data_IF_107199998233
#
_entry.id   IF_107199998233
#
_cell.length_a   1.000
_cell.length_b   1.000
_cell.length_c   1.000
_cell.angle_alpha   90.00
_cell.angle_beta   90.00
_cell.angle_gamma   90.00
#
_symmetry.space_group_name_H-M   'P 1'
#
loop_
_entity.id
_entity.type
_entity.pdbx_description
1 polymer ?
#
# COMPACT_ATOMS: atom_id res chain seq x y z
N UNK A 1 -1.89 13.45 9.90
CA UNK A 1 -3.17 12.65 9.43
C UNK A 1 -2.70 11.42 11.10
N UNK A 2 -0.95 11.43 11.19
CA UNK A 2 -1.18 10.27 12.27
C UNK A 2 -1.87 11.00 13.53
N UNK A 3 -1.99 11.93 14.09
CA UNK A 3 -2.41 13.12 15.30
C UNK A 3 -3.48 12.93 15.43
N UNK A 4 -4.06 12.24 14.46
CA UNK A 4 -6.04 12.27 14.39
C UNK A 4 -5.51 11.05 14.22
N UNK A 5 -5.55 9.96 14.43
CA UNK A 5 -5.94 8.50 14.63
C UNK A 5 -5.64 7.87 13.31
N UNK A 6 -4.71 8.41 12.44
CA UNK A 6 -5.22 7.24 10.66
C UNK A 6 -3.66 6.92 10.36
N UNK A 7 -2.76 6.77 11.48
CA UNK A 7 -1.74 5.88 11.51
C UNK A 7 -2.00 4.40 11.13
N UNK A 8 -2.44 4.02 9.87
CA UNK A 8 -3.06 2.90 9.59
C UNK A 8 -1.74 1.69 9.48
N UNK A 9 -0.53 2.36 8.33
CA UNK A 9 0.52 1.68 8.37
C UNK A 9 2.03 2.27 8.83
N UNK A 10 2.90 0.95 8.62
CA UNK A 10 4.21 1.15 9.21
C UNK A 10 5.15 0.28 8.67
N UNK A 11 6.19 0.85 8.33
CA UNK A 11 7.27 -0.06 8.03
C UNK A 11 8.97 0.08 9.04
N UNK A 12 9.14 -1.29 9.45
CA UNK A 12 10.14 -1.92 10.23
C UNK A 12 11.06 -1.38 9.81
N UNK A 13 11.45 -1.00 8.47
CA UNK A 13 13.08 -0.57 7.91
C UNK A 13 13.02 0.80 8.61
N UNK A 14 11.92 1.45 8.84
CA UNK A 14 11.62 2.79 9.43
C UNK A 14 11.05 3.49 10.35
N UNK A 15 10.92 2.36 11.68
CA UNK A 15 10.43 3.05 12.65
C UNK A 15 11.15 2.86 13.80
N UNK A 16 11.15 3.73 14.70
CA UNK A 16 11.18 4.08 15.67
C UNK A 16 10.55 4.06 17.04
N UNK A 17 11.14 3.55 17.69
CA UNK A 17 9.86 3.92 19.20
C UNK A 17 10.64 3.65 20.74
N UNK A 18 10.08 4.46 21.66
CA UNK A 18 10.58 4.04 22.96
C UNK A 18 10.82 2.59 23.53
N UNK A 19 11.56 2.53 24.42
CA UNK A 19 11.35 0.99 25.20
C UNK A 19 10.02 0.90 26.08
N UNK A 20 10.03 1.44 26.37
CA UNK A 20 8.44 1.63 26.89
C UNK A 20 7.26 1.76 26.58
N UNK A 21 6.94 1.85 24.91
CA UNK A 21 6.12 2.20 24.33
C UNK A 21 5.82 0.15 23.68
N UNK A 22 7.21 -0.56 23.91
CA UNK A 22 6.89 -1.79 23.83
C UNK A 22 5.99 -2.28 24.40
N UNK A 23 5.93 -2.25 25.81
CA UNK A 23 5.24 -2.77 27.08
C UNK A 23 3.73 -3.20 26.53
N UNK A 24 3.45 -1.78 25.63
CA UNK A 24 1.92 -1.99 25.30
C UNK A 24 2.21 -3.03 23.32
N UNK A 25 3.02 -3.28 23.35
CA UNK A 25 3.01 -4.30 21.98
C UNK A 25 2.18 -5.44 22.24
N UNK A 26 0.87 -5.34 21.19
CA UNK A 26 0.34 -6.84 21.23
C UNK A 26 0.66 -7.42 20.23
N UNK A 27 1.43 -8.36 20.33
CA UNK A 27 2.43 -9.02 19.35
C UNK A 27 1.09 -10.15 18.48
N UNK A 28 0.65 -10.04 17.71
CA UNK A 28 0.11 -11.01 17.18
C UNK A 28 0.79 -12.35 16.73
N UNK A 29 0.52 -13.36 18.33
CA UNK A 29 1.61 -14.49 18.15
C UNK A 29 1.21 -15.43 16.80
N UNK A 30 0.22 -15.57 16.77
CA UNK A 30 -0.13 -15.99 14.98
C UNK A 30 0.47 -15.51 13.77
N UNK A 31 0.31 -14.33 13.79
CA UNK A 31 1.37 -13.78 12.72
C UNK A 31 2.75 -13.61 12.60
N UNK A 32 3.16 -14.02 11.20
CA UNK A 32 4.64 -14.35 11.75
C UNK A 32 5.33 -13.17 10.78
N UNK A 33 4.46 -11.93 10.80
CA UNK A 33 4.92 -10.84 10.19
C UNK A 33 4.17 -9.74 10.38
N UNK A 34 4.42 -8.23 10.19
CA UNK A 34 3.40 -6.80 10.42
C UNK A 34 2.88 -6.51 11.32
N UNK A 35 4.34 -6.71 12.46
CA UNK A 35 4.37 -6.51 13.80
C UNK A 35 4.11 -4.92 13.88
N UNK A 36 4.81 -4.16 13.07
CA UNK A 36 5.22 -3.06 12.55
C UNK A 36 3.47 -2.04 12.25
N UNK A 37 2.79 -2.77 11.35
CA UNK A 37 1.71 -2.29 11.31
C UNK A 37 0.69 -2.59 12.49
N UNK A 38 0.48 -4.17 13.17
CA UNK A 38 -0.62 -3.66 14.61
C UNK A 38 0.15 -3.07 15.68
N UNK A 39 1.73 -2.77 15.62
CA UNK A 39 2.22 -1.97 16.80
C UNK A 39 1.67 -0.80 16.58
N UNK A 40 1.17 -0.42 15.08
CA UNK A 40 1.23 1.55 14.80
C UNK A 40 -0.15 1.78 14.91
N UNK A 41 -1.03 0.48 14.58
CA UNK A 41 -2.16 0.59 14.43
C UNK A 41 -3.12 0.88 16.12
N UNK A 42 -2.11 -0.27 16.98
CA UNK A 42 -2.82 -0.26 18.05
C UNK A 42 -2.57 0.89 19.28
N UNK A 43 -1.48 1.62 18.68
CA UNK A 43 -0.40 3.02 19.26
C UNK A 43 -1.66 3.91 19.11
N UNK A 44 -1.68 3.92 17.46
CA UNK A 44 -2.74 5.04 16.67
C UNK A 44 -4.23 4.74 17.75
N UNK A 45 -5.00 3.93 18.34
CA UNK A 45 -6.40 3.92 19.29
C UNK A 45 -5.86 4.21 20.71
N UNK A 46 -5.01 4.08 21.15
CA UNK A 46 -4.69 4.13 22.61
C UNK A 46 -4.27 5.92 23.18
N UNK A 47 -3.16 6.23 22.24
CA UNK A 47 -2.05 7.25 22.05
C UNK A 47 -1.55 7.60 20.62
N UNK A 48 -2.69 8.54 20.09
CA UNK A 48 -2.60 8.92 18.60
C UNK A 48 -1.67 10.22 18.77
N UNK A 49 -1.33 11.36 19.66
CA UNK A 49 -0.69 12.34 19.69
C UNK A 49 0.71 11.68 19.59
N UNK A 50 0.66 10.77 19.98
CA UNK A 50 2.21 9.94 20.25
C UNK A 50 3.06 9.26 19.00
N UNK A 51 2.25 9.49 18.32
CA UNK A 51 2.77 9.26 16.86
C UNK A 51 3.16 10.84 15.59
N UNK A 52 4.67 10.31 15.80
CA UNK A 52 5.23 11.32 14.96
C UNK A 52 5.85 11.12 13.60
N UNK A 53 5.18 11.22 12.30
CA UNK A 53 5.72 10.76 11.08
C UNK A 53 6.41 11.74 10.82
N UNK A 54 7.57 11.73 10.21
CA UNK A 54 9.12 12.71 9.88
C UNK A 54 8.89 12.02 8.39
N UNK A 55 8.79 13.49 7.64
CA UNK A 55 8.60 13.75 6.32
C UNK A 55 9.95 14.27 5.85
N UNK A 56 11.11 13.94 5.97
CA UNK A 56 12.10 14.79 5.91
C UNK A 56 13.35 13.80 4.65
N UNK A 57 14.29 14.45 3.84
CA UNK A 57 14.89 13.66 3.45
C UNK A 57 16.15 12.72 4.54
N UNK A 58 16.21 13.54 5.42
CA UNK A 58 17.26 12.75 6.72
C UNK A 58 16.72 11.90 6.99
N UNK A 59 15.40 11.76 7.30
CA UNK A 59 14.47 10.06 8.02
C UNK A 59 14.39 9.61 6.51
N UNK A 60 14.62 9.42 5.11
CA UNK A 60 14.30 8.22 3.86
C UNK A 60 15.42 7.20 4.51
N UNK A 61 14.83 5.68 4.71
CA UNK A 61 15.41 4.63 4.47
C UNK A 61 15.58 3.85 3.09
N UNK A 62 16.88 3.91 2.45
CA UNK A 62 16.77 3.09 0.70
C UNK A 62 16.61 1.50 1.41
N UNK A 63 15.83 0.89 0.65
CA UNK A 63 16.16 -0.29 0.92
C UNK A 63 16.10 -0.93 -0.63
N UNK A 64 16.83 -2.49 -0.78
CA UNK A 64 17.06 -3.01 -1.96
C UNK A 64 15.97 -3.22 -2.57
N UNK A 65 15.69 -3.24 -3.92
CA UNK A 65 14.49 -3.95 -4.39
C UNK A 65 14.10 -5.76 -4.43
N UNK A 66 13.12 -6.64 -4.58
CA UNK A 66 13.27 -8.09 -4.75
C UNK A 66 14.21 -8.12 -6.49
N UNK A 67 14.38 -8.94 -6.12
CA UNK A 67 15.63 -10.04 -7.12
C UNK A 67 14.95 -10.11 -8.53
N UNK A 68 13.69 -10.53 -8.30
CA UNK A 68 12.60 -11.25 -9.18
C UNK A 68 11.44 -10.55 -9.03
N UNK A 69 10.57 -10.36 -10.25
CA UNK A 69 8.86 -10.18 -9.63
C UNK A 69 8.46 -11.15 -9.13
N UNK A 70 8.73 -12.85 -8.81
CA UNK A 70 8.28 -13.56 -8.47
C UNK A 70 8.56 -13.31 -6.85
N UNK A 71 9.57 -13.10 -6.74
CA UNK A 71 9.61 -12.67 -4.81
C UNK A 71 8.90 -10.82 -4.51
N UNK A 72 8.74 -10.09 -5.68
CA UNK A 72 8.37 -9.34 -5.62
C UNK A 72 6.74 -9.17 -5.37
N UNK A 73 6.30 -10.09 -5.91
CA UNK A 73 4.37 -10.37 -5.58
C UNK A 73 4.68 -11.06 -4.32
N UNK A 74 4.90 -12.34 -4.00
CA UNK A 74 5.44 -12.94 -3.33
C UNK A 74 5.49 -11.93 -1.91
N UNK A 75 6.41 -11.10 -1.85
CA UNK A 75 6.53 -10.34 -0.63
C UNK A 75 5.19 -9.12 -0.81
N UNK A 76 4.60 -8.61 -1.81
CA UNK A 76 3.18 -7.93 -1.99
C UNK A 76 2.06 -8.79 -1.26
N UNK A 77 1.89 -9.71 -1.36
CA UNK A 77 0.78 -10.90 -1.44
C UNK A 77 0.95 -10.89 0.21
N UNK A 78 2.16 -11.39 0.66
CA UNK A 78 2.33 -11.76 2.36
C UNK A 78 2.06 -9.85 3.28
N UNK A 79 2.82 -9.34 2.60
CA UNK A 79 1.52 -7.74 2.75
C UNK A 79 0.21 -7.55 2.91
N UNK A 80 -0.49 -8.24 1.71
CA UNK A 80 -1.69 -7.54 1.87
C UNK A 80 -2.44 -9.06 2.62
N UNK A 81 -1.89 -9.99 2.53
CA UNK A 81 -2.85 -10.95 3.31
C UNK A 81 -3.00 -10.93 4.95
N UNK A 82 -2.42 -9.95 5.26
CA UNK A 82 -2.35 -9.64 6.58
C UNK A 82 -3.24 -8.75 6.68
N UNK A 83 -4.24 -7.83 5.68
CA UNK A 83 -4.84 -7.13 5.91
C UNK A 83 -6.38 -7.15 6.56
N UNK A 84 -6.60 -8.93 6.19
CA UNK A 84 -7.45 -9.43 6.88
C UNK A 84 -7.32 -9.18 8.46
N UNK A 85 -6.43 -9.39 9.07
CA UNK A 85 -5.81 -9.60 10.79
C UNK A 85 -5.81 -8.06 11.27
N UNK A 86 -6.22 -7.00 10.70
CA UNK A 86 -5.62 -5.63 11.01
C UNK A 86 -6.78 -5.29 12.25
N UNK A 87 -5.93 -4.82 13.32
CA UNK A 87 -7.29 -4.59 14.19
C UNK A 87 -8.38 -3.11 14.23
N UNK A 88 -7.65 -2.48 12.99
CA UNK A 88 -8.37 -1.00 12.31
C UNK A 88 -9.16 -1.40 11.08
N UNK A 89 -10.50 -1.46 11.47
CA UNK A 89 -11.53 -1.34 10.28
C UNK A 89 -10.94 -0.16 8.70
N UNK A 90 -10.46 1.11 9.78
CA UNK A 90 -9.98 1.89 8.42
C UNK A 90 -8.47 1.09 7.75
N UNK A 91 -7.95 0.82 8.11
CA UNK A 91 -6.82 -0.45 7.19
C UNK A 91 -7.53 -0.89 6.24
N UNK A 92 -8.86 -2.02 6.59
CA UNK A 92 -9.04 -2.81 5.52
C UNK A 92 -10.30 -2.15 4.51
N UNK A 93 -10.81 -0.90 5.49
CA UNK A 93 -11.69 -0.16 4.44
C UNK A 93 -10.36 0.44 3.00
N UNK A 94 -9.53 0.81 3.39
CA UNK A 94 -8.36 1.62 2.51
C UNK A 94 -8.03 0.27 1.74
N UNK A 95 -7.56 -0.81 2.05
CA UNK A 95 -7.60 -1.98 1.15
C UNK A 95 -8.60 -2.51 0.51
N UNK A 96 -9.81 -2.49 0.44
CA UNK A 96 -10.69 -2.66 -0.05
C UNK A 96 -11.31 -1.58 -1.52
N UNK A 97 -11.01 0.01 -0.64
CA UNK A 97 -11.23 0.76 -2.17
C UNK A 97 -10.32 0.58 -2.83
N UNK A 98 -8.64 0.28 -2.72
CA UNK A 98 -7.50 0.13 -3.22
C UNK A 98 -8.42 -1.07 -4.50
N UNK A 99 -8.35 -2.00 -3.88
CA UNK A 99 -9.17 -3.24 -5.04
C UNK A 99 -9.80 -3.04 -5.55
N UNK A 100 -11.20 -2.90 -5.54
CA UNK A 100 -12.07 -2.12 -5.92
C UNK A 100 -12.09 -1.19 -7.56
N UNK A 101 -11.35 -0.61 -6.86
CA UNK A 101 -10.76 1.11 -7.40
C UNK A 101 -10.05 0.22 -8.63
N UNK A 102 -8.92 -0.62 -8.80
CA UNK A 102 -8.68 -1.52 -9.57
C UNK A 102 -9.30 -2.81 -10.43
N UNK A 103 -10.13 -3.04 -9.57
CA UNK A 103 -10.76 -3.94 -10.58
C UNK A 103 -11.79 -3.22 -11.62
N UNK A 104 -12.19 -2.29 -11.00
CA UNK A 104 -13.59 -1.17 -11.61
C UNK A 104 -12.05 -0.16 -12.97
N UNK A 105 -10.69 -0.02 -13.04
CA UNK A 105 -10.23 0.24 -14.00
C UNK A 105 -10.04 -0.92 -15.12
N UNK A 106 -10.40 -1.77 -14.66
CA UNK A 106 -9.82 -3.21 -16.00
C UNK A 106 -11.13 -3.33 -16.20
N UNK A 107 -12.31 -2.96 -15.57
CA UNK A 107 -13.56 -3.31 -16.13
C UNK A 107 -13.81 -2.00 -17.35
N UNK A 108 -13.12 -0.93 -16.89
CA UNK A 108 -13.21 0.16 -17.19
C UNK A 108 -12.54 0.53 -18.84
N UNK A 109 -11.26 -0.51 -18.25
CA UNK A 109 -10.18 -0.57 -20.06
C UNK A 109 -10.67 -1.27 -21.13
N UNK A 110 -11.38 -2.57 -20.44
CA UNK A 110 -12.37 -3.83 -21.26
C UNK A 110 -13.25 -2.95 -22.02
N UNK A 111 -13.96 -2.04 -21.48
CA UNK A 111 -15.12 -1.45 -22.41
C UNK A 111 -14.51 -0.34 -22.95
N UNK A 112 -13.23 0.30 -22.63
CA UNK A 112 -13.08 1.15 -23.96
C UNK A 112 -12.76 0.36 -25.20
N UNK A 113 -12.01 -0.68 -24.79
CA UNK A 113 -10.88 -1.30 -25.92
C UNK A 113 -12.65 -2.49 -26.62
N UNK A 114 -13.86 -3.20 -26.36
CA UNK A 114 -15.09 -3.83 -26.93
C UNK A 114 -15.70 -2.29 -27.76
N UNK A 115 -15.14 -0.92 -27.89
CA UNK A 115 -15.87 -0.15 -28.84
C UNK A 115 -17.10 0.29 -28.61
N UNK A 116 -17.70 -0.23 -26.97
CA UNK A 116 -19.21 0.82 -26.65
C UNK A 116 -18.91 1.72 -27.09
N UNK A 117 -20.57 2.49 -26.97
CA UNK A 117 -20.98 3.60 -27.32
C UNK A 117 -20.70 4.62 -25.88
N UNK A 118 -20.05 4.25 -24.77
CA UNK A 118 -19.58 4.92 -23.58
C UNK A 118 -17.89 5.19 -23.45
N UNK A 119 -17.20 5.30 -24.59
CA UNK A 119 -16.30 5.53 -24.31
C UNK A 119 -15.44 6.65 -23.73
N UNK A 120 -16.19 8.06 -23.63
CA UNK A 120 -16.21 9.20 -23.51
C UNK A 120 -16.04 9.01 -22.00
N UNK A 121 -17.14 8.33 -20.90
CA UNK A 121 -17.17 8.07 -20.09
C UNK A 121 -15.86 7.14 -19.03
N UNK A 122 -15.44 6.48 -20.14
CA UNK A 122 -14.38 5.06 -19.81
C UNK A 122 -13.32 6.07 -19.62
N UNK A 123 -13.21 6.82 -20.45
CA UNK A 123 -11.35 7.61 -21.08
C UNK A 123 -11.63 9.07 -19.69
N UNK A 124 -13.00 9.58 -19.36
CA UNK A 124 -12.34 10.27 -18.25
C UNK A 124 -12.28 9.67 -17.45
N UNK A 125 -13.01 8.68 -16.55
CA UNK A 125 -12.42 8.19 -15.50
C UNK A 125 -11.22 8.04 -15.71
N UNK A 126 -10.41 7.15 -16.27
CA UNK A 126 -8.79 6.91 -16.65
C UNK A 126 -8.03 8.12 -16.58
N UNK A 127 -8.61 9.22 -16.89
CA UNK A 127 -7.63 10.40 -17.02
C UNK A 127 -8.18 11.15 -15.81
N UNK A 128 -9.03 11.06 -15.37
CA UNK A 128 -9.47 11.28 -13.95
C UNK A 128 -8.65 10.93 -12.46
N UNK A 129 -8.59 9.88 -12.70
CA UNK A 129 -7.84 8.57 -11.72
C UNK A 129 -6.30 8.89 -12.24
N UNK A 130 -5.68 8.85 -13.37
CA UNK A 130 -4.99 9.40 -13.72
C UNK A 130 -4.10 10.61 -12.70
N UNK A 131 -4.57 11.24 -12.91
CA UNK A 131 -4.83 12.92 -12.42
C UNK A 131 -4.47 13.01 -11.27
N UNK A 132 -5.51 12.60 -10.42
CA UNK A 132 -5.51 12.33 -8.85
C UNK A 132 -3.94 11.44 -8.65
N UNK A 133 -3.83 10.04 -8.91
CA UNK A 133 -2.55 9.16 -8.82
C UNK A 133 -1.04 10.59 -9.08
N UNK A 134 -1.25 10.77 -9.93
CA UNK A 134 -0.38 11.85 -10.70
C UNK A 134 0.28 12.96 -9.46
N UNK A 135 -1.39 13.65 -8.99
CA UNK A 135 -1.44 14.91 -7.79
C UNK A 135 -0.68 14.06 -6.92
N UNK A 136 -0.89 13.19 -6.22
CA UNK A 136 -0.72 12.34 -5.32
C UNK A 136 1.08 12.03 -4.89
N UNK A 137 1.21 11.59 -6.14
CA UNK A 137 2.96 11.20 -6.40
C UNK A 137 3.42 12.60 -6.86
N UNK A 138 3.38 13.37 -7.14
CA UNK A 138 4.00 14.85 -7.39
C UNK A 138 4.11 15.39 -6.27
N UNK A 139 3.02 15.51 -5.29
CA UNK A 139 3.26 16.07 -4.25
C UNK A 139 4.00 15.39 -3.19
N UNK A 140 3.91 14.26 -2.99
CA UNK A 140 5.17 13.52 -1.91
C UNK A 140 6.23 13.42 -2.56
N UNK A 141 6.42 13.67 -4.01
CA UNK A 141 8.13 13.85 -4.23
C UNK A 141 8.18 15.27 -4.29
N UNK A 142 8.05 16.17 -4.42
CA UNK A 142 8.23 17.56 -4.20
C UNK A 142 8.64 17.71 -2.48
N UNK A 143 7.12 17.00 -1.89
CA UNK A 143 7.56 17.46 -0.16
C UNK A 143 8.70 16.65 0.48
N UNK A 144 8.81 15.31 0.27
CA UNK A 144 9.52 14.64 1.08
C UNK A 144 10.90 14.05 -0.19
N UNK A 145 10.56 13.54 -1.18
CA UNK A 145 11.67 13.41 -2.16
C UNK A 145 12.58 15.04 -2.41
N UNK A 146 12.12 16.07 -2.56
CA UNK A 146 12.45 17.30 -2.96
C UNK A 146 12.72 17.11 -4.58
N UNK A 147 12.09 16.12 -5.59
CA UNK A 147 12.38 15.99 -6.73
C UNK A 147 10.89 16.19 -7.28
N UNK A 148 11.17 16.07 -9.08
CA UNK A 148 9.91 15.70 -10.01
C UNK A 148 9.96 14.64 -9.93
N UNK A 149 8.63 14.14 -9.89
CA UNK A 149 8.11 12.87 -10.47
C UNK A 149 8.80 12.01 -12.08
N UNK A 150 9.11 10.90 -12.11
CA UNK A 150 9.31 11.14 -13.90
C UNK A 150 7.87 10.51 -14.64
N UNK A 151 7.28 11.60 -15.46
CA UNK A 151 5.84 11.78 -15.78
C UNK A 151 5.76 10.35 -16.38
N UNK A 152 6.70 10.18 -17.44
CA UNK A 152 6.41 8.65 -18.23
C UNK A 152 6.47 7.90 -17.58
N UNK A 153 7.22 7.49 -16.35
CA UNK A 153 7.03 6.14 -15.33
C UNK A 153 6.06 6.06 -14.54
N UNK A 154 5.40 7.53 -14.17
CA UNK A 154 3.95 7.50 -13.54
C UNK A 154 2.29 6.75 -14.65
N UNK A 155 3.04 7.48 -15.85
CA UNK A 155 1.84 7.20 -16.66
C UNK A 155 1.85 5.45 -17.03
N UNK A 156 3.20 5.04 -17.02
CA UNK A 156 3.31 3.34 -17.16
C UNK A 156 2.79 2.95 -16.06
N UNK A 157 2.93 2.94 -15.02
CA UNK A 157 2.73 2.70 -13.73
C UNK A 157 1.30 2.36 -13.42
N UNK A 158 0.90 3.62 -14.12
CA UNK A 158 -1.01 3.79 -13.27
C UNK A 158 -2.01 2.97 -14.61
N UNK A 159 -0.94 2.55 -15.60
CA UNK A 159 -1.54 1.48 -16.66
C UNK A 159 -1.29 0.16 -16.06
N UNK A 160 -0.48 -0.23 -15.56
CA UNK A 160 0.35 -1.54 -15.35
C UNK A 160 -0.58 -1.63 -13.86
N UNK A 161 -0.50 -0.88 -12.87
CA UNK A 161 -1.02 -1.06 -11.51
C UNK A 161 -2.20 -2.03 -11.20
N UNK A 162 -3.35 -1.71 -11.99
CA UNK A 162 -4.07 -2.77 -11.83
C UNK A 162 -4.51 -4.34 -11.89
N UNK A 163 -3.20 -4.41 -12.84
CA UNK A 163 -2.86 -6.03 -13.10
C UNK A 163 -2.00 -6.20 -12.14
N UNK A 164 -1.02 -5.74 -11.58
CA UNK A 164 -0.27 -5.36 -10.51
C UNK A 164 -1.17 -5.54 -9.54
N UNK A 165 -2.16 -5.41 -8.87
CA UNK A 165 -3.21 -5.58 -7.39
C UNK A 165 -3.99 -6.88 -8.05
N UNK A 166 -4.09 -6.74 -8.79
CA UNK A 166 -4.55 -7.85 -9.80
C UNK A 166 -3.55 -9.61 -9.33
N UNK A 167 -2.83 -9.56 -9.74
CA UNK A 167 -1.64 -10.41 -9.65
C UNK A 167 -1.88 -10.54 -8.10
N UNK A 168 -1.03 -9.42 -7.26
CA UNK A 168 -1.25 -9.36 -5.71
C UNK A 168 -2.28 -10.45 -5.02
N UNK A 169 -3.35 -10.02 -5.38
CA UNK A 169 -4.55 -11.24 -4.64
C UNK A 169 -4.53 -11.93 -5.79
N UNK A 170 -4.41 -13.11 -6.59
CA UNK A 170 -4.05 -14.09 -7.28
C UNK A 170 -3.06 -14.68 -6.40
N UNK A 171 -2.51 -14.34 -6.15
CA UNK A 171 -1.02 -15.16 -5.39
C UNK A 171 -1.59 -15.14 -4.14
N UNK A 172 -2.64 -14.20 -3.35
CA UNK A 172 -2.88 -14.29 -1.82
C UNK A 172 -4.05 -15.61 -1.57
N UNK A 173 -4.91 -15.70 -2.80
CA UNK A 173 -6.20 -16.44 -2.43
C UNK A 173 -5.55 -17.37 -3.69
N UNK A 174 -4.58 -17.68 -4.00
CA UNK A 174 -4.33 -19.31 -4.76
C UNK A 174 -2.73 -19.42 -4.49
N UNK A 175 -1.73 -19.02 -4.52
CA UNK A 175 -0.71 -18.81 -4.31
C UNK A 175 -0.37 -19.46 -2.90
N UNK A 176 0.49 -20.24 -2.76
CA UNK A 176 1.15 -21.17 -1.55
C UNK A 176 2.25 -19.69 -1.44
N UNK A 177 2.37 -19.24 -0.41
CA UNK A 177 3.33 -17.58 0.05
C UNK A 177 4.20 -18.75 0.64
N UNK A 178 5.70 -18.14 0.42
CA UNK A 178 6.76 -19.44 0.80
C UNK A 178 7.83 -17.77 1.22
N UNK A 179 7.95 -17.64 2.68
CA UNK A 179 9.40 -17.11 3.11
C UNK A 179 9.89 -17.48 4.29
N UNK A 180 11.19 -17.07 3.73
CA UNK A 180 12.55 -17.94 4.11
C UNK A 180 12.48 -19.45 4.54
N UNK A 181 11.81 -20.44 3.31
CA UNK A 181 12.21 -21.93 3.62
C UNK A 181 10.78 -21.82 4.26
N UNK A 182 9.95 -21.08 4.83
CA UNK A 182 8.04 -21.56 5.36
C UNK A 182 7.09 -21.15 4.66
N UNK A 183 6.38 -22.22 4.62
CA UNK A 183 4.92 -22.21 3.87
C UNK A 183 3.98 -21.21 4.96
N UNK A 184 3.14 -20.26 4.09
CA UNK A 184 2.55 -18.86 4.69
C UNK A 184 0.95 -19.43 4.66
#
# INVERSE_FOLDING_TARGET
LSQKGWSIMANAANLAYLKSSREHLVFNEKSESGDDVFFIQHLAKKAPESIVYLSTNASLVQTKPSATIIDFLNQRARWASKTSEYPDLKGKLVALYVLLLNIISIAVIANLLSGTDDWILSLSFLITRFLLDFSILKLYSITTLKKSPNTKGVILLSLIYPLYILSVMAVVLFGKTNWKGRDL
#
